data_IF_565164651379
#
_entry.id   IF_565164651379
#
_cell.length_a   1.000
_cell.length_b   1.000
_cell.length_c   1.000
_cell.angle_alpha   90.00
_cell.angle_beta   90.00
_cell.angle_gamma   90.00
#
_symmetry.space_group_name_H-M   'P 1'
#
loop_
_entity.id
_entity.type
_entity.pdbx_description
1 polymer ?
#
# COMPACT_ATOMS: atom_id res chain seq x y z
N UNK A 1 23.03 14.22 -1.32
CA UNK A 1 22.71 13.30 -1.72
C UNK A 1 21.32 12.51 -2.23
N UNK A 2 21.21 12.44 -3.78
CA UNK A 2 19.74 12.35 -4.03
C UNK A 2 19.17 10.74 -3.45
N UNK A 3 18.15 11.19 -2.77
CA UNK A 3 17.45 10.15 -2.14
C UNK A 3 16.49 9.14 -3.61
N UNK A 4 17.48 8.21 -4.25
CA UNK A 4 17.10 7.40 -5.48
C UNK A 4 15.74 6.61 -4.80
N UNK A 5 14.42 7.08 -4.87
CA UNK A 5 13.61 6.28 -4.05
C UNK A 5 12.68 5.36 -5.47
N UNK A 6 13.11 5.26 -6.31
CA UNK A 6 13.39 4.35 -7.45
C UNK A 6 11.77 3.70 -7.72
N UNK A 7 10.93 4.99 -7.42
CA UNK A 7 9.41 4.12 -7.61
C UNK A 7 8.75 4.33 -8.81
N UNK A 8 9.25 5.39 -10.04
CA UNK A 8 9.23 4.96 -11.01
C UNK A 8 9.01 4.18 -11.83
N UNK A 9 10.41 3.38 -11.51
CA UNK A 9 10.89 2.20 -11.57
C UNK A 9 10.01 0.96 -11.44
N UNK A 10 9.09 1.16 -9.89
CA UNK A 10 9.05 0.30 -9.37
C UNK A 10 6.96 0.24 -10.08
N UNK A 11 6.78 1.19 -10.60
CA UNK A 11 5.78 1.53 -10.91
C UNK A 11 5.79 0.83 -12.46
N UNK A 12 6.76 1.13 -13.19
CA UNK A 12 7.29 0.67 -14.75
C UNK A 12 7.37 -0.85 -14.42
N UNK A 13 8.10 -1.36 -13.24
CA UNK A 13 8.36 -3.29 -13.53
C UNK A 13 6.84 -3.93 -13.25
N UNK A 14 5.83 -3.43 -12.89
CA UNK A 14 4.43 -4.13 -12.43
C UNK A 14 3.53 -3.86 -13.21
N UNK A 15 3.49 -2.44 -13.94
CA UNK A 15 2.42 -2.19 -14.85
C UNK A 15 1.14 -1.53 -14.28
N UNK A 16 0.23 -2.05 -14.08
CA UNK A 16 -1.19 -1.93 -13.98
C UNK A 16 -1.30 -3.06 -12.38
N UNK A 17 -0.69 -4.28 -12.76
CA UNK A 17 -0.63 -4.50 -11.32
C UNK A 17 0.07 -4.06 -9.58
N UNK A 18 0.74 -3.32 -10.73
CA UNK A 18 1.33 -2.05 -9.00
C UNK A 18 0.18 -1.66 -7.98
N UNK A 19 -1.56 -1.36 -8.60
CA UNK A 19 -2.20 -1.16 -7.61
C UNK A 19 -2.23 -2.57 -6.45
N UNK A 20 -2.34 -3.70 -6.99
CA UNK A 20 -1.87 -4.62 -5.20
C UNK A 20 -0.91 -3.76 -4.65
N UNK A 21 0.36 -3.29 -4.76
CA UNK A 21 1.10 -3.04 -3.81
C UNK A 21 0.58 -1.44 -3.18
N UNK A 22 -0.14 -0.62 -4.03
CA UNK A 22 -0.28 0.41 -3.62
C UNK A 22 -1.24 0.30 -2.74
N UNK A 23 -2.64 -0.70 -3.15
CA UNK A 23 -4.05 -1.12 -2.22
C UNK A 23 -3.61 -1.63 -0.92
N UNK A 24 -2.89 -2.26 -0.95
CA UNK A 24 -2.10 -3.22 0.17
C UNK A 24 -1.90 -2.13 1.55
N UNK A 25 -0.36 -1.22 0.49
CA UNK A 25 0.20 0.20 1.40
C UNK A 25 -0.57 1.01 2.41
N UNK A 26 -1.98 1.71 1.17
CA UNK A 26 -3.07 2.22 1.77
C UNK A 26 -4.06 1.58 2.24
N UNK A 27 -4.38 0.48 2.60
CA UNK A 27 -4.90 -0.32 3.64
C UNK A 27 -4.18 -0.84 4.80
N UNK A 28 -2.96 -0.23 5.12
CA UNK A 28 -2.14 -0.73 6.35
C UNK A 28 -1.69 -2.36 6.02
N UNK A 29 -1.53 -2.81 4.92
CA UNK A 29 -1.70 -4.64 5.23
C UNK A 29 -0.03 -4.77 5.14
N UNK A 30 0.10 -5.90 5.80
CA UNK A 30 1.35 -6.49 5.79
C UNK A 30 2.35 -6.95 4.54
N UNK A 31 2.95 -6.12 4.24
CA UNK A 31 3.90 -6.39 2.84
C UNK A 31 5.36 -7.08 2.94
N UNK A 32 5.29 -8.18 2.17
CA UNK A 32 6.57 -9.01 1.85
C UNK A 32 7.56 -8.33 0.68
N UNK A 33 8.13 -8.40 0.79
CA UNK A 33 9.60 -7.61 -0.86
C UNK A 33 10.69 -9.07 -0.54
N UNK A 34 10.38 -9.74 -1.51
CA UNK A 34 11.09 -10.92 -1.78
C UNK A 34 12.40 -10.70 -2.93
N UNK A 35 14.18 -10.50 -2.61
CA UNK A 35 14.97 -10.38 -3.48
C UNK A 35 15.69 -11.31 -3.17
N UNK A 36 16.15 -12.77 -4.02
CA UNK A 36 17.91 -13.03 -3.62
C UNK A 36 18.95 -12.58 -3.30
N UNK A 37 19.27 -11.70 -3.76
CA UNK A 37 20.29 -10.24 -3.82
C UNK A 37 20.10 -9.32 -2.78
N UNK A 38 20.36 -9.29 -1.37
CA UNK A 38 20.19 -8.20 -0.35
C UNK A 38 20.61 -6.19 -0.76
N UNK A 39 21.69 -6.71 -2.06
CA UNK A 39 22.17 -5.08 -2.18
C UNK A 39 20.79 -4.50 -3.41
N UNK A 40 20.04 -5.56 -4.12
CA UNK A 40 18.78 -5.51 -5.15
C UNK A 40 17.69 -5.12 -4.12
N UNK A 41 17.66 -5.97 -3.33
CA UNK A 41 16.78 -5.43 -2.00
C UNK A 41 16.83 -4.00 -1.54
N UNK A 42 17.81 -3.97 -0.99
CA UNK A 42 17.67 -2.86 -0.16
C UNK A 42 17.39 -1.89 -0.94
N UNK A 43 18.18 -1.67 -2.25
CA UNK A 43 17.91 -1.17 -3.17
C UNK A 43 16.05 -0.07 -3.23
N UNK A 44 15.61 -1.66 -3.51
CA UNK A 44 14.09 -1.66 -3.79
C UNK A 44 13.29 -1.13 -2.89
N UNK A 45 13.73 -1.85 -1.43
CA UNK A 45 12.45 -1.74 -0.49
C UNK A 45 12.11 -0.22 -0.49
N UNK A 46 13.09 0.65 -0.62
CA UNK A 46 13.08 2.15 -0.11
C UNK A 46 11.96 3.10 -0.73
N UNK A 47 11.42 2.29 -1.94
CA UNK A 47 10.44 2.55 -3.22
C UNK A 47 9.12 2.77 -2.42
N UNK A 48 8.56 1.28 -1.68
CA UNK A 48 7.66 1.30 -1.20
C UNK A 48 7.20 2.32 0.08
N UNK A 49 7.50 2.60 0.79
CA UNK A 49 6.90 3.61 1.40
C UNK A 49 7.13 5.26 1.03
N UNK A 50 7.35 5.15 -0.21
CA UNK A 50 7.64 6.43 -0.89
C UNK A 50 6.32 6.25 -1.60
N UNK A 51 5.49 5.32 -1.80
CA UNK A 51 4.20 5.22 -2.93
C UNK A 51 3.10 5.94 -1.52
N UNK A 52 3.66 6.31 0.00
CA UNK A 52 2.30 6.32 0.91
C UNK A 52 3.31 7.80 1.41
N UNK A 53 3.91 8.48 0.51
CA UNK A 53 4.33 9.92 1.11
C UNK A 53 3.66 10.91 1.73
N UNK A 54 2.39 10.88 1.74
CA UNK A 54 1.06 11.46 2.57
C UNK A 54 1.30 11.16 4.13
N UNK A 55 2.02 9.70 4.13
CA UNK A 55 1.71 9.66 5.59
C UNK A 55 2.99 9.67 6.26
N UNK A 56 3.06 10.31 7.64
CA UNK A 56 4.65 10.18 8.16
C UNK A 56 5.40 8.93 8.67
N UNK A 57 6.52 8.98 7.31
CA UNK A 57 6.63 7.79 7.01
C UNK A 57 8.40 7.25 8.47
N UNK A 58 8.42 6.19 8.90
CA UNK A 58 9.38 5.93 9.93
C UNK A 58 9.09 4.33 10.38
N UNK A 59 8.09 4.09 10.56
CA UNK A 59 8.17 2.78 12.02
C UNK A 59 8.03 1.56 11.08
N UNK A 60 7.54 1.11 10.30
CA UNK A 60 6.48 0.22 9.61
C UNK A 60 7.44 -0.71 8.52
N UNK A 61 8.70 -0.19 8.07
CA UNK A 61 10.04 -0.43 7.39
C UNK A 61 11.03 -1.23 7.94
N UNK A 62 10.85 -2.61 7.54
CA UNK A 62 11.74 -3.21 8.02
C UNK A 62 12.81 -4.11 6.60
N UNK A 63 14.19 -2.97 6.08
CA UNK A 63 14.67 -3.01 4.94
C UNK A 63 15.33 -4.55 4.60
N UNK A 64 15.31 -5.36 5.92
CA UNK A 64 15.87 -6.52 5.26
C UNK A 64 15.40 -7.36 6.78
N UNK A 65 14.67 -8.57 6.87
CA UNK A 65 14.22 -9.54 7.59
C UNK A 65 14.99 -11.09 7.61
N UNK A 66 15.48 -11.82 8.13
CA UNK A 66 15.68 -13.21 8.18
C UNK A 66 14.67 -13.97 8.92
N UNK A 67 14.58 -15.17 8.31
CA UNK A 67 13.53 -16.03 8.94
C UNK A 67 13.98 -16.73 10.09
N UNK A 68 14.30 -15.94 11.31
CA UNK A 68 14.65 -16.41 12.56
C UNK A 68 13.54 -15.84 13.90
N UNK A 69 13.23 -16.65 14.44
CA UNK A 69 12.01 -16.99 15.62
C UNK A 69 12.11 -15.54 16.21
N UNK A 70 13.16 -15.17 16.36
CA UNK A 70 13.09 -13.41 17.35
C UNK A 70 12.71 -12.45 16.01
N UNK A 71 13.29 -12.00 14.97
CA UNK A 71 12.74 -11.14 14.18
C UNK A 71 11.39 -11.60 13.24
N UNK A 72 10.99 -12.82 13.66
CA UNK A 72 9.31 -13.11 12.71
C UNK A 72 8.74 -12.74 13.73
N UNK A 73 8.73 -12.66 15.50
CA UNK A 73 8.31 -12.84 16.56
C UNK A 73 7.89 -11.19 16.29
N UNK A 74 9.21 -10.78 16.19
CA UNK A 74 9.02 -8.96 16.09
C UNK A 74 7.50 -8.23 14.97
N UNK A 75 8.13 -8.64 13.72
CA UNK A 75 6.89 -8.64 12.44
C UNK A 75 5.67 -9.12 13.19
N UNK A 76 5.09 -9.93 13.76
CA UNK A 76 4.33 -10.70 14.24
C UNK A 76 3.69 -9.72 15.01
N UNK A 77 4.28 -8.73 15.62
CA UNK A 77 3.75 -7.87 16.71
C UNK A 77 3.48 -6.39 15.92
N UNK A 78 3.76 -6.40 15.06
CA UNK A 78 3.12 -5.33 14.23
C UNK A 78 1.71 -5.48 13.41
N UNK A 79 1.17 -4.72 13.43
CA UNK A 79 -0.13 -4.75 12.96
C UNK A 79 -0.19 -4.80 11.38
N UNK A 80 0.94 -3.92 11.09
CA UNK A 80 1.24 -3.58 9.38
C UNK A 80 2.68 -3.54 9.52
N UNK A 81 3.56 -3.85 8.24
CA UNK A 81 4.62 -3.49 7.52
C UNK A 81 5.00 -3.54 6.09
N UNK A 82 6.03 -3.18 6.07
CA UNK A 82 6.68 -3.57 4.49
C UNK A 82 8.85 -4.24 5.11
N UNK A 83 8.31 -5.56 4.56
CA UNK A 83 9.46 -5.97 5.08
C UNK A 83 10.28 -6.83 3.87
N UNK A 84 11.53 -6.60 4.35
CA UNK A 84 12.62 -7.31 2.89
C UNK A 84 12.62 -8.42 3.39
N UNK A 85 13.08 -10.01 2.55
CA UNK A 85 13.28 -10.68 2.82
C UNK A 85 14.55 -11.51 1.53
N UNK A 86 15.74 -12.15 2.04
CA UNK A 86 16.30 -12.60 0.86
C UNK A 86 16.28 -14.51 0.73
N UNK A 87 15.39 -15.09 1.98
CA UNK A 87 15.15 -16.20 1.81
C UNK A 87 13.95 -16.14 0.97
N UNK A 88 14.31 -17.49 -0.27
CA UNK A 88 13.10 -17.85 -0.81
C UNK A 88 11.81 -18.62 -0.01
N UNK A 89 11.67 -19.08 0.96
CA UNK A 89 10.93 -19.92 1.65
C UNK A 89 10.22 -18.94 2.29
N UNK A 90 10.01 -17.85 2.52
CA UNK A 90 8.73 -16.40 2.83
C UNK A 90 7.97 -16.59 1.77
N UNK A 91 7.86 -17.11 0.65
CA UNK A 91 6.59 -17.15 -0.54
C UNK A 91 6.14 -18.56 0.13
N UNK A 92 6.10 -19.57 1.33
CA UNK A 92 5.30 -20.26 1.90
C UNK A 92 4.72 -19.98 2.70
N UNK A 93 4.99 -19.20 3.74
CA UNK A 93 4.37 -18.60 4.69
C UNK A 93 3.51 -17.27 4.80
N UNK A 94 3.02 -17.66 4.06
CA UNK A 94 1.47 -16.65 4.27
C UNK A 94 0.96 -16.09 5.41
N UNK A 95 1.27 -17.14 6.68
CA UNK A 95 0.98 -16.24 8.27
C UNK A 95 2.07 -15.07 8.02
N UNK A 96 2.80 -14.45 7.35
CA UNK A 96 3.54 -13.54 7.69
C UNK A 96 3.19 -12.83 6.67
N UNK A 97 2.62 -12.23 5.64
CA UNK A 97 1.87 -11.33 4.74
C UNK A 97 0.82 -11.46 4.46
N UNK A 98 0.03 -10.05 4.22
CA UNK A 98 -1.25 -9.85 3.31
C UNK A 98 -0.57 -10.19 1.69
N UNK A 99 0.22 -9.73 1.28
CA UNK A 99 0.92 -9.07 0.04
C UNK A 99 2.21 -9.54 -0.19
N UNK A 100 2.73 -10.50 -1.36
CA UNK A 100 4.29 -10.98 -1.15
C UNK A 100 4.77 -10.20 -2.61
N UNK A 101 6.00 -9.42 -2.85
CA UNK A 101 6.33 -9.00 -3.82
C UNK A 101 7.62 -9.84 -4.52
N UNK A 102 7.63 -10.51 -5.21
CA UNK A 102 8.68 -11.83 -5.60
C UNK A 102 9.52 -10.45 -7.03
N UNK A 103 9.88 -9.64 -6.55
CA UNK A 103 10.82 -8.83 -7.23
C UNK A 103 11.32 -9.72 -8.56
N UNK A 104 12.44 -10.43 -8.27
CA UNK A 104 13.36 -11.61 -9.16
C UNK A 104 12.11 -12.02 -10.09
N UNK A 105 10.61 -12.29 -10.21
CA UNK A 105 10.01 -13.04 -10.99
C UNK A 105 8.82 -12.28 -11.51
N UNK A 106 8.92 -10.63 -10.55
CA UNK A 106 7.86 -9.55 -11.02
C UNK A 106 6.58 -10.25 -10.83
N UNK A 107 6.41 -10.75 -9.88
CA UNK A 107 4.86 -11.46 -9.59
C UNK A 107 4.53 -10.87 -8.15
N UNK A 108 2.96 -10.43 -7.57
CA UNK A 108 2.54 -10.25 -7.15
C UNK A 108 1.56 -11.22 -6.68
N UNK A 109 2.09 -11.78 -5.18
CA UNK A 109 0.95 -12.77 -4.87
C UNK A 109 0.11 -12.22 -3.75
N UNK A 110 -1.08 -12.48 -3.45
CA UNK A 110 -1.97 -12.31 -2.46
C UNK A 110 -2.42 -13.35 -1.46
N UNK A 111 -2.18 -13.44 -0.24
CA UNK A 111 -2.39 -14.78 0.54
C UNK A 111 -3.95 -14.50 0.57
N UNK A 112 -4.29 -16.03 1.06
CA UNK A 112 -5.65 -16.51 0.88
C UNK A 112 -6.69 -15.41 1.81
N UNK A 113 -6.33 -15.65 2.91
CA UNK A 113 -6.68 -14.79 4.09
C UNK A 113 -6.93 -12.94 3.76
N UNK A 114 -6.14 -12.50 2.37
CA UNK A 114 -6.09 -11.04 2.65
C UNK A 114 -7.35 -10.68 1.31
N UNK A 115 -7.18 -11.83 0.14
CA UNK A 115 -8.15 -11.81 -1.31
C UNK A 115 -9.13 -11.16 -0.78
N UNK A 116 -10.25 -11.06 0.05
CA UNK A 116 -11.23 -10.33 0.30
C UNK A 116 -10.87 -8.90 0.57
N UNK A 117 -10.45 -7.98 0.97
CA UNK A 117 -9.59 -6.90 0.91
C UNK A 117 -9.21 -6.32 0.35
N UNK A 118 -8.01 -7.54 -0.49
CA UNK A 118 -7.93 -6.79 -1.87
C UNK A 118 -8.64 -7.06 -3.02
N UNK A 119 -9.81 -7.13 -3.39
CA UNK A 119 -10.70 -7.34 -3.95
C UNK A 119 -10.50 -6.29 -5.78
N UNK A 120 -9.88 -5.67 -6.53
CA UNK A 120 -9.78 -4.36 -7.23
C UNK A 120 -11.40 -4.10 -7.80
N UNK A 121 -11.23 -3.20 -7.44
CA UNK A 121 -13.04 -2.32 -8.37
C UNK A 121 -12.52 -1.47 -9.44
N UNK A 122 -13.59 -1.00 -10.27
CA UNK A 122 -13.29 0.07 -11.60
C UNK A 122 -12.24 1.11 -10.95
N UNK A 123 -12.48 1.57 -9.46
CA UNK A 123 -11.82 3.07 -8.93
C UNK A 123 -10.24 2.15 -8.69
N UNK A 124 -9.99 0.94 -8.54
CA UNK A 124 -8.73 0.76 -8.50
C UNK A 124 -8.03 0.58 -9.78
N UNK A 125 -8.54 0.28 -10.23
CA UNK A 125 -8.45 0.07 -12.01
C UNK A 125 -7.99 1.62 -12.80
N UNK A 126 -8.80 2.61 -12.23
CA UNK A 126 -8.45 3.93 -12.87
C UNK A 126 -7.67 4.46 -11.92
N UNK A 127 -6.90 4.41 -10.55
CA UNK A 127 -5.85 4.27 -9.85
C UNK A 127 -4.42 4.28 -10.50
N UNK A 128 -4.62 3.12 -10.73
CA UNK A 128 -3.38 1.66 -11.82
C UNK A 128 -3.13 2.42 -13.29
N UNK A 129 -3.86 2.79 -13.71
CA UNK A 129 -3.83 3.98 -15.12
C UNK A 129 -3.14 5.22 -15.11
N UNK A 130 -3.71 5.82 -13.94
CA UNK A 130 -3.21 7.22 -14.22
C UNK A 130 -1.40 6.76 -12.89
N UNK A 131 -1.22 6.26 -11.90
CA UNK A 131 0.07 5.73 -11.55
C UNK A 131 1.02 5.45 -12.83
N UNK A 132 0.48 4.80 -14.01
CA UNK A 132 1.08 4.07 -14.62
C UNK A 132 1.73 5.17 -15.60
N UNK A 133 0.61 6.03 -16.32
CA UNK A 133 0.81 7.61 -17.48
C UNK A 133 1.72 8.35 -16.25
N UNK A 134 1.99 8.58 -14.96
CA UNK A 134 2.53 9.40 -13.97
C UNK A 134 3.62 8.93 -14.28
N UNK A 135 4.40 7.69 -14.27
CA UNK A 135 5.68 6.66 -14.47
C UNK A 135 6.26 6.99 -15.81
N UNK A 136 5.57 7.01 -16.50
CA UNK A 136 5.99 7.07 -17.69
C UNK A 136 6.73 8.33 -18.78
N UNK A 137 6.57 9.83 -17.65
CA UNK A 137 6.91 10.78 -18.28
C UNK A 137 7.75 10.84 -17.76
N UNK A 138 9.29 10.81 -18.76
CA UNK A 138 10.16 11.29 -18.53
C UNK A 138 10.36 12.88 -18.78
N UNK A 139 9.69 13.31 -18.37
CA UNK A 139 9.63 15.51 -18.43
C UNK A 139 9.77 15.50 -16.89
N UNK A 140 9.32 14.88 -15.56
CA UNK A 140 9.29 15.05 -14.59
C UNK A 140 10.36 14.45 -13.73
N UNK A 141 11.18 14.68 -12.45
CA UNK A 141 11.92 13.84 -11.34
C UNK A 141 10.94 13.04 -10.49
N UNK A 142 11.90 12.18 -10.15
CA UNK A 142 11.59 11.71 -9.15
C UNK A 142 10.67 11.71 -8.05
N UNK A 143 11.21 12.62 -7.77
CA UNK A 143 10.55 13.90 -5.98
C UNK A 143 9.24 14.54 -6.29
N UNK A 144 9.06 14.52 -7.76
CA UNK A 144 7.49 15.00 -8.56
C UNK A 144 6.85 13.81 -8.72
N UNK A 145 7.33 12.55 -8.86
CA UNK A 145 6.95 11.79 -9.33
C UNK A 145 5.80 11.29 -7.91
N UNK A 146 6.75 11.05 -6.81
CA UNK A 146 5.97 11.04 -5.47
C UNK A 146 5.00 11.94 -4.52
N UNK A 147 5.13 13.15 -5.16
CA UNK A 147 4.24 14.16 -4.45
C UNK A 147 3.06 13.81 -5.57
N UNK A 148 3.14 13.73 -6.61
CA UNK A 148 1.80 13.35 -7.55
C UNK A 148 1.12 12.17 -6.95
N UNK A 149 2.10 10.71 -6.59
CA UNK A 149 1.04 9.91 -6.17
C UNK A 149 0.64 10.52 -4.61
N UNK A 150 1.25 11.20 -4.09
CA UNK A 150 0.64 11.45 -2.32
C UNK A 150 -0.41 12.59 -2.58
N UNK A 151 -0.34 13.20 -3.68
CA UNK A 151 -1.59 14.54 -3.75
C UNK A 151 -2.94 13.60 -4.16
N UNK A 152 -2.40 12.49 -5.28
CA UNK A 152 -3.92 11.60 -5.71
C UNK A 152 -4.48 10.41 -4.61
N UNK A 153 -3.27 10.57 -3.98
CA UNK A 153 -4.12 9.70 -2.49
C UNK A 153 -4.52 10.55 -1.81
N UNK A 154 -4.15 11.78 -1.68
CA UNK A 154 -4.90 12.73 -0.51
C UNK A 154 -6.41 13.04 -1.29
N UNK A 155 -6.45 13.43 -2.88
CA UNK A 155 -7.78 13.23 -3.32
C UNK A 155 -8.39 12.38 -2.98
N UNK A 156 -7.89 11.09 -3.16
CA UNK A 156 -9.15 9.94 -2.71
C UNK A 156 -9.53 9.64 -1.21
N UNK A 157 -8.82 9.99 -0.63
CA UNK A 157 -9.47 10.51 1.01
C UNK A 157 -10.13 11.82 1.29
N UNK A 158 -9.92 12.95 0.54
CA UNK A 158 -11.29 13.86 0.56
C UNK A 158 -12.13 13.51 -0.12
N UNK A 159 -12.37 12.82 -1.04
CA UNK A 159 -13.17 12.16 -1.95
C UNK A 159 -14.12 11.54 -0.69
N UNK A 160 -13.26 10.34 -0.10
CA UNK A 160 -13.85 9.29 0.85
C UNK A 160 -14.79 10.15 2.10
N UNK A 161 -13.90 11.24 2.81
CA UNK A 161 -14.59 12.42 3.91
C UNK A 161 -15.68 12.80 3.56
N UNK A 162 -15.76 13.36 1.82
CA UNK A 162 -16.84 13.97 1.76
C UNK A 162 -18.35 13.15 1.71
N UNK A 163 -17.81 11.77 1.49
CA UNK A 163 -19.01 10.79 1.91
C UNK A 163 -20.06 10.66 3.12
N UNK A 164 -19.58 11.63 3.91
CA UNK A 164 -19.98 11.92 5.25
C UNK A 164 -19.65 13.51 5.82
N UNK A 165 -20.78 13.65 6.56
CA UNK A 165 -20.98 15.02 7.18
C UNK A 165 -20.67 15.08 8.81
N UNK A 166 -20.03 13.87 9.02
CA UNK A 166 -19.79 13.80 10.56
C UNK A 166 -18.47 14.52 10.98
N UNK A 167 -18.06 15.00 11.92
CA UNK A 167 -16.71 15.58 12.33
C UNK A 167 -16.47 14.81 14.10
N UNK A 168 -15.19 14.96 14.06
CA UNK A 168 -14.68 14.40 15.54
C UNK A 168 -14.87 15.42 16.44
N UNK A 169 -14.37 15.28 17.90
CA UNK A 169 -14.73 16.45 18.70
C UNK A 169 -13.62 17.53 18.19
N UNK A 170 -12.46 17.48 17.93
CA UNK A 170 -11.68 18.17 16.80
C UNK A 170 -11.88 18.85 15.88
N UNK A 171 -12.95 18.12 15.18
CA UNK A 171 -13.95 19.30 13.88
C UNK A 171 -13.28 18.92 12.53
N UNK A 172 -12.23 17.11 12.75
CA UNK A 172 -11.65 17.01 11.15
C UNK A 172 -12.97 16.14 11.22
N UNK A 173 -13.31 15.94 9.71
CA UNK A 173 -14.04 15.46 9.22
C UNK A 173 -14.21 13.87 8.96
N UNK A 174 -14.76 12.71 9.33
CA UNK A 174 -14.93 11.66 9.58
C UNK A 174 -15.67 10.71 8.38
N UNK A 175 -15.65 9.58 8.51
CA UNK A 175 -16.52 8.55 7.70
C UNK A 175 -17.62 7.63 8.60
N UNK A 176 -19.21 7.98 8.84
CA UNK A 176 -20.04 7.33 8.93
C UNK A 176 -20.45 6.03 8.51
N UNK A 177 -20.26 4.82 9.25
CA UNK A 177 -20.68 3.58 8.50
C UNK A 177 -21.83 3.54 8.12
N UNK A 178 -23.11 3.65 8.38
CA UNK A 178 -24.17 3.72 8.10
C UNK A 178 -24.40 5.28 6.89
N UNK A 179 -23.93 5.92 7.07
CA UNK A 179 -23.59 6.79 5.81
C UNK A 179 -22.55 6.46 4.54
N UNK A 180 -21.93 5.47 5.22
CA UNK A 180 -21.34 4.90 3.51
C UNK A 180 -22.32 3.74 3.22
N UNK A 181 -22.79 3.04 3.46
CA UNK A 181 -23.68 1.87 3.97
C UNK A 181 -24.97 2.24 3.17
N UNK A 182 -25.75 3.81 3.36
CA UNK A 182 -26.95 4.13 2.88
C UNK A 182 -26.52 4.64 1.32
N UNK A 183 -25.51 4.78 0.95
CA UNK A 183 -24.85 5.53 -0.32
C UNK A 183 -24.90 4.14 -1.56
N UNK A 184 -24.98 2.75 -0.88
CA UNK A 184 -25.34 1.86 -1.79
C UNK A 184 -24.22 1.10 -2.57
N UNK A 185 -23.37 1.19 -1.99
CA UNK A 185 -22.02 0.89 -3.14
C UNK A 185 -22.34 -0.63 -3.34
N UNK A 186 -21.47 -0.81 -4.56
CA UNK A 186 -21.22 -2.15 -4.96
C UNK A 186 -20.08 -3.02 -3.72
N UNK A 187 -21.10 -4.44 -2.90
CA UNK A 187 -20.15 -4.68 -1.51
C UNK A 187 -18.22 -4.48 -1.75
N UNK A 188 -17.62 -5.30 -2.84
CA UNK A 188 -16.75 -4.42 -2.88
C UNK A 188 -15.98 -3.74 -2.67
N UNK A 189 -16.13 -2.22 -2.93
CA UNK A 189 -16.01 -0.75 -2.99
C UNK A 189 -16.40 -0.17 -2.09
N UNK A 190 -17.33 -0.83 -1.44
CA UNK A 190 -18.08 -0.42 -0.12
C UNK A 190 -17.08 -0.37 0.97
N UNK A 191 -16.29 -2.20 1.05
CA UNK A 191 -15.60 -2.85 2.16
C UNK A 191 -14.21 -2.33 1.57
N UNK A 192 -13.48 -1.93 0.93
CA UNK A 192 -12.67 -1.00 0.48
C UNK A 192 -12.94 0.64 0.93
N UNK A 193 -13.96 1.32 1.20
CA UNK A 193 -13.98 2.68 1.59
C UNK A 193 -13.86 2.54 3.05
N UNK A 194 -14.41 1.21 3.29
CA UNK A 194 -14.58 1.18 4.88
C UNK A 194 -13.15 0.89 5.30
N UNK A 195 -12.77 -0.55 4.92
CA UNK A 195 -11.17 -0.54 5.12
C UNK A 195 -10.22 0.78 5.38
N UNK A 196 -10.43 1.29 3.98
CA UNK A 196 -9.46 3.20 3.92
C UNK A 196 -9.63 4.08 4.84
N UNK A 197 -11.02 3.88 5.52
CA UNK A 197 -11.16 4.76 6.79
C UNK A 197 -11.05 4.33 7.77
N UNK A 198 -10.87 3.17 7.79
CA UNK A 198 -10.06 2.51 9.13
C UNK A 198 -8.64 2.87 9.20
N UNK A 199 -8.24 2.37 8.56
CA UNK A 199 -6.45 2.70 7.95
C UNK A 199 -6.04 3.89 7.83
N UNK A 200 -6.93 5.08 7.64
CA UNK A 200 -6.52 6.11 8.22
C UNK A 200 -7.08 7.19 9.22
N UNK A 201 -8.10 5.88 10.27
CA UNK A 201 -7.85 6.57 11.48
C UNK A 201 -8.84 7.63 11.13
N UNK A 202 -9.87 7.24 10.10
CA UNK A 202 -11.17 8.80 9.78
C UNK A 202 -12.58 7.70 9.83
N UNK A 203 -12.88 6.87 10.87
CA UNK A 203 -13.96 6.32 11.01
C UNK A 203 -14.78 6.35 12.11
N UNK A 204 -16.08 6.16 12.26
CA UNK A 204 -16.84 6.68 13.40
C UNK A 204 -18.10 5.34 13.30
N UNK A 205 -17.99 4.82 13.77
CA UNK A 205 -18.91 3.31 13.98
C UNK A 205 -20.36 3.36 14.61
#
# INVERSE_FOLDING_TARGET
MVKNLNVSELINLFGLEIILIYTAMLLRKRVVVYHHSLQALLRWIRSFPALMAHRPEANDLYPWVDLVPEEIMTLKASQCYIAGFKDSAIGSRADLYDVLVNLPAREISVAPHAKESMIMTKTHKEIAVQLVQLAARDDIAEAQIVKEVADRTSDLLNNLKSLSNVTDPEGRAMVSVEELRKRGFAAPLENFLFNLAVAENIIIL
#
